data_IF_299251302021
#
_entry.id   IF_299251302021
#
_cell.length_a   1.000
_cell.length_b   1.000
_cell.length_c   1.000
_cell.angle_alpha   90.00
_cell.angle_beta   90.00
_cell.angle_gamma   90.00
#
_symmetry.space_group_name_H-M   'P 1'
#
loop_
_entity.id
_entity.type
_entity.pdbx_description
1 polymer ?
2 non-polymer ?
3 non-polymer ?
4 water ?
#
# COMPACT_ATOMS: atom_id res chain seq x y z
N UNK A 40 13.12 -22.52 -5.00
CA UNK A 40 13.45 -23.53 -6.05
C UNK A 40 13.05 -23.05 -7.46
N UNK A 41 11.94 -22.32 -7.52
CA UNK A 41 11.50 -21.66 -8.76
C UNK A 41 12.32 -20.41 -9.02
N UNK A 42 13.05 -20.38 -10.15
CA UNK A 42 13.76 -19.19 -10.61
C UNK A 42 12.81 -18.19 -11.22
N UNK A 43 13.05 -16.91 -10.95
CA UNK A 43 12.18 -15.82 -11.38
C UNK A 43 12.90 -14.97 -12.38
N UNK A 44 12.29 -14.76 -13.53
CA UNK A 44 12.92 -13.97 -14.56
C UNK A 44 11.90 -12.99 -15.05
N UNK A 45 12.27 -11.71 -15.00
CA UNK A 45 11.45 -10.59 -15.43
C UNK A 45 11.69 -10.34 -16.92
N UNK A 46 10.62 -10.22 -17.69
CA UNK A 46 10.71 -9.66 -19.03
C UNK A 46 10.38 -8.17 -18.98
N UNK A 47 11.40 -7.35 -19.19
CA UNK A 47 11.29 -5.88 -19.23
C UNK A 47 11.40 -5.40 -20.67
N UNK A 48 10.62 -4.38 -20.98
CA UNK A 48 10.66 -3.71 -22.27
C UNK A 48 9.86 -2.43 -22.09
N UNK A 49 9.94 -1.57 -23.11
CA UNK A 49 8.98 -0.52 -23.48
C UNK A 49 7.68 -1.11 -24.03
N UNK A 50 6.64 -0.28 -24.06
CA UNK A 50 5.31 -0.61 -24.54
C UNK A 50 5.33 -1.04 -26.02
N UNK A 51 4.76 -2.22 -26.33
CA UNK A 51 4.72 -2.76 -27.71
C UNK A 51 6.08 -3.25 -28.20
N UNK A 52 6.90 -3.65 -27.24
CA UNK A 52 8.08 -4.45 -27.47
C UNK A 52 7.75 -5.84 -28.05
N UNK A 53 6.60 -6.40 -27.63
CA UNK A 53 6.29 -7.82 -27.87
C UNK A 53 6.45 -8.75 -26.69
N UNK A 54 6.28 -8.24 -25.45
CA UNK A 54 6.50 -9.04 -24.24
C UNK A 54 5.45 -10.11 -24.03
N UNK A 55 4.21 -9.67 -23.93
CA UNK A 55 3.07 -10.57 -23.85
C UNK A 55 3.20 -11.70 -24.86
N UNK A 56 3.60 -11.35 -26.09
CA UNK A 56 3.72 -12.30 -27.19
C UNK A 56 4.80 -13.31 -26.90
N UNK A 57 5.96 -12.80 -26.51
CA UNK A 57 7.12 -13.62 -26.24
C UNK A 57 6.98 -14.50 -24.98
N UNK A 58 6.53 -13.92 -23.87
CA UNK A 58 6.29 -14.77 -22.68
C UNK A 58 5.34 -15.88 -23.14
N UNK A 59 4.33 -15.54 -23.92
CA UNK A 59 3.33 -16.51 -24.38
C UNK A 59 3.92 -17.61 -25.25
N UNK A 60 4.84 -17.23 -26.16
CA UNK A 60 5.70 -18.16 -26.90
C UNK A 60 6.63 -19.11 -26.16
N UNK A 61 7.35 -18.59 -25.17
CA UNK A 61 8.14 -19.36 -24.20
C UNK A 61 7.30 -20.36 -23.41
N UNK A 62 6.17 -19.88 -22.91
CA UNK A 62 5.26 -20.70 -22.12
C UNK A 62 4.79 -22.01 -22.80
N UNK A 63 4.70 -22.04 -24.11
CA UNK A 63 4.27 -23.24 -24.82
C UNK A 63 5.41 -24.23 -25.08
N UNK A 64 6.65 -23.85 -24.76
CA UNK A 64 7.81 -24.63 -25.14
C UNK A 64 8.31 -25.50 -24.02
N UNK A 65 7.67 -25.45 -22.86
CA UNK A 65 8.05 -26.31 -21.75
C UNK A 65 7.01 -26.35 -20.66
N UNK A 66 6.89 -27.51 -20.01
CA UNK A 66 6.00 -27.70 -18.87
C UNK A 66 6.65 -27.24 -17.58
N UNK A 67 7.97 -27.10 -17.56
CA UNK A 67 8.68 -26.38 -16.50
C UNK A 67 8.57 -24.82 -16.63
N UNK A 68 7.85 -24.34 -17.61
CA UNK A 68 7.85 -22.91 -17.91
C UNK A 68 6.45 -22.24 -17.73
N UNK A 69 6.28 -21.47 -16.66
CA UNK A 69 5.04 -20.68 -16.44
C UNK A 69 5.31 -19.17 -16.46
N UNK A 70 4.22 -18.41 -16.57
CA UNK A 70 4.18 -16.98 -16.86
C UNK A 70 3.32 -16.25 -15.82
N UNK A 71 3.59 -14.99 -15.50
CA UNK A 71 2.60 -14.17 -14.83
C UNK A 71 2.38 -12.89 -15.65
N UNK A 72 1.24 -12.81 -16.36
CA UNK A 72 0.99 -11.61 -17.12
C UNK A 72 0.86 -10.44 -16.16
N UNK A 73 1.12 -9.25 -16.66
CA UNK A 73 1.05 -8.06 -15.82
C UNK A 73 -0.41 -7.67 -15.56
N UNK A 74 -0.75 -7.35 -14.31
CA UNK A 74 -2.10 -6.92 -13.92
C UNK A 74 -2.71 -5.89 -14.83
N UNK A 75 -1.93 -4.86 -15.17
CA UNK A 75 -2.37 -3.78 -16.07
C UNK A 75 -2.83 -4.20 -17.46
N UNK A 76 -2.09 -5.14 -18.05
CA UNK A 76 -2.41 -5.63 -19.38
C UNK A 76 -3.77 -6.26 -19.27
N UNK A 77 -3.96 -7.05 -18.23
CA UNK A 77 -5.25 -7.68 -18.01
C UNK A 77 -6.33 -6.60 -17.98
N UNK A 78 -6.12 -5.52 -17.22
CA UNK A 78 -7.14 -4.45 -17.15
C UNK A 78 -7.38 -3.91 -18.53
N UNK A 79 -6.30 -3.68 -19.27
CA UNK A 79 -6.40 -3.25 -20.68
C UNK A 79 -6.82 -4.46 -21.56
N UNK A 80 -8.09 -4.85 -21.43
CA UNK A 80 -8.57 -6.14 -21.90
C UNK A 80 -9.08 -6.09 -23.34
N UNK A 91 -14.67 -10.66 -15.45
CA UNK A 91 -13.80 -9.66 -14.86
C UNK A 91 -13.92 -9.74 -13.35
N UNK A 92 -12.92 -9.25 -12.65
CA UNK A 92 -12.92 -9.23 -11.20
C UNK A 92 -13.05 -7.83 -10.60
N UNK A 93 -13.11 -7.81 -9.28
CA UNK A 93 -13.05 -6.57 -8.50
C UNK A 93 -11.72 -5.83 -8.72
N UNK A 94 -10.69 -6.58 -9.09
CA UNK A 94 -9.43 -5.97 -9.46
C UNK A 94 -9.54 -5.38 -10.87
N UNK A 95 -10.05 -6.14 -11.84
CA UNK A 95 -10.36 -5.58 -13.19
C UNK A 95 -11.29 -4.36 -13.18
N UNK A 96 -12.40 -4.51 -12.45
CA UNK A 96 -13.40 -3.45 -12.30
C UNK A 96 -12.76 -2.18 -11.80
N UNK A 97 -11.93 -2.30 -10.76
CA UNK A 97 -11.10 -1.23 -10.25
C UNK A 97 -10.06 -0.76 -11.25
N UNK A 98 -9.32 -1.69 -11.85
CA UNK A 98 -8.30 -1.33 -12.84
C UNK A 98 -8.82 -0.55 -14.04
N UNK A 99 -9.90 -1.06 -14.66
CA UNK A 99 -10.50 -0.41 -15.82
C UNK A 99 -10.94 1.00 -15.48
N UNK A 100 -11.43 1.16 -14.26
CA UNK A 100 -11.87 2.46 -13.81
C UNK A 100 -10.72 3.41 -13.64
N UNK A 101 -9.77 3.03 -12.79
CA UNK A 101 -8.56 3.84 -12.60
C UNK A 101 -7.65 3.94 -13.84
N UNK A 102 -7.60 2.90 -14.67
CA UNK A 102 -6.89 3.00 -15.95
C UNK A 102 -7.54 4.04 -16.88
N UNK A 103 -8.87 4.07 -16.84
CA UNK A 103 -9.65 4.96 -17.69
C UNK A 103 -9.50 6.40 -17.22
N UNK A 104 -9.47 6.58 -15.90
CA UNK A 104 -9.25 7.89 -15.29
C UNK A 104 -7.81 8.34 -15.42
N UNK A 105 -6.89 7.40 -15.31
CA UNK A 105 -5.46 7.66 -15.49
C UNK A 105 -5.22 8.33 -16.84
N UNK A 106 -5.68 7.68 -17.90
CA UNK A 106 -5.78 8.30 -19.26
C UNK A 106 -6.39 9.71 -19.22
N UNK A 107 -7.55 9.82 -18.59
CA UNK A 107 -8.35 11.05 -18.64
C UNK A 107 -7.82 12.24 -17.84
N UNK A 108 -7.13 11.98 -16.72
CA UNK A 108 -6.51 13.09 -15.94
C UNK A 108 -5.33 12.56 -15.12
N UNK A 109 -4.16 12.44 -15.77
CA UNK A 109 -3.10 11.65 -15.14
C UNK A 109 -2.45 12.24 -13.87
N UNK A 110 -2.45 13.56 -13.70
CA UNK A 110 -1.89 14.20 -12.51
C UNK A 110 -2.81 14.14 -11.28
N UNK A 111 -4.06 13.74 -11.46
CA UNK A 111 -4.95 13.35 -10.35
C UNK A 111 -4.77 11.87 -9.93
N UNK A 112 -4.60 10.99 -10.91
CA UNK A 112 -4.71 9.55 -10.67
C UNK A 112 -3.43 8.70 -10.72
N UNK A 113 -2.28 9.31 -11.03
CA UNK A 113 -1.01 8.58 -11.15
C UNK A 113 -0.59 7.84 -9.85
N UNK A 114 -0.58 8.55 -8.72
CA UNK A 114 -0.32 7.91 -7.43
C UNK A 114 -1.28 6.74 -7.20
N UNK A 115 -2.55 6.96 -7.47
CA UNK A 115 -3.52 5.92 -7.17
C UNK A 115 -3.26 4.72 -8.05
N UNK A 116 -3.08 5.01 -9.34
CA UNK A 116 -2.86 3.98 -10.34
C UNK A 116 -1.66 3.11 -10.02
N UNK A 117 -0.55 3.78 -9.76
CA UNK A 117 0.73 3.13 -9.52
C UNK A 117 0.72 2.20 -8.33
N UNK A 118 0.19 2.72 -7.23
CA UNK A 118 0.05 1.92 -6.01
C UNK A 118 -0.82 0.70 -6.27
N UNK A 119 -1.93 0.84 -6.98
CA UNK A 119 -2.78 -0.33 -7.26
C UNK A 119 -2.15 -1.33 -8.23
N UNK A 120 -1.42 -0.82 -9.21
CA UNK A 120 -0.81 -1.67 -10.24
C UNK A 120 0.33 -2.51 -9.67
N UNK A 121 1.16 -1.88 -8.83
CA UNK A 121 2.20 -2.59 -8.13
C UNK A 121 1.63 -3.53 -7.06
N UNK A 122 0.68 -3.06 -6.28
CA UNK A 122 0.10 -3.91 -5.25
C UNK A 122 -0.40 -5.20 -5.90
N UNK A 123 -1.08 -5.03 -7.04
CA UNK A 123 -1.70 -6.09 -7.79
C UNK A 123 -0.69 -7.07 -8.45
N UNK A 124 0.40 -6.54 -9.01
CA UNK A 124 1.55 -7.37 -9.45
C UNK A 124 2.05 -8.32 -8.35
N UNK A 125 2.35 -7.76 -7.19
CA UNK A 125 2.86 -8.57 -6.10
C UNK A 125 1.94 -9.75 -5.86
N UNK A 126 0.64 -9.50 -5.87
CA UNK A 126 -0.32 -10.54 -5.55
C UNK A 126 -0.39 -11.61 -6.62
N UNK A 127 -0.15 -11.24 -7.87
CA UNK A 127 -0.19 -12.20 -8.95
C UNK A 127 1.05 -13.05 -8.86
N UNK A 128 2.21 -12.38 -8.72
CA UNK A 128 3.49 -13.06 -8.58
C UNK A 128 3.54 -13.99 -7.38
N UNK A 129 2.85 -13.63 -6.30
CA UNK A 129 2.69 -14.56 -5.18
C UNK A 129 1.83 -15.75 -5.58
N UNK A 130 0.63 -15.49 -6.11
CA UNK A 130 -0.29 -16.57 -6.50
C UNK A 130 0.38 -17.58 -7.44
N UNK A 131 1.12 -17.07 -8.41
CA UNK A 131 1.86 -17.93 -9.31
C UNK A 131 2.94 -18.76 -8.62
N UNK A 132 3.70 -18.11 -7.75
CA UNK A 132 4.85 -18.69 -7.06
C UNK A 132 4.46 -19.54 -5.83
N UNK A 133 3.14 -19.74 -5.66
CA UNK A 133 2.57 -20.75 -4.77
C UNK A 133 1.89 -21.85 -5.56
N UNK A 134 1.03 -21.46 -6.50
CA UNK A 134 0.19 -22.40 -7.26
C UNK A 134 0.68 -22.78 -8.65
N UNK A 135 2.00 -22.81 -8.83
CA UNK A 135 2.58 -23.28 -10.07
C UNK A 135 3.89 -24.01 -9.77
N UNK A 136 4.19 -25.01 -10.59
CA UNK A 136 5.55 -25.59 -10.72
C UNK A 136 6.16 -26.29 -9.49
N UNK A 137 5.32 -26.81 -8.61
CA UNK A 137 5.86 -27.74 -7.62
C UNK A 137 6.12 -29.04 -8.40
N UNK A 138 7.18 -29.75 -8.04
CA UNK A 138 7.61 -30.97 -8.73
C UNK A 138 8.22 -30.78 -10.13
N UNK A 139 8.48 -29.54 -10.51
CA UNK A 139 9.23 -29.29 -11.74
C UNK A 139 10.70 -29.52 -11.36
N UNK A 140 11.43 -30.19 -12.24
CA UNK A 140 12.88 -30.39 -12.04
C UNK A 140 13.59 -29.04 -12.13
N UNK A 141 13.25 -28.28 -13.17
CA UNK A 141 13.83 -26.94 -13.37
C UNK A 141 12.75 -25.89 -13.69
N UNK A 142 11.90 -25.56 -12.70
CA UNK A 142 10.78 -24.64 -12.93
C UNK A 142 11.26 -23.24 -13.25
N UNK A 143 10.66 -22.58 -14.23
CA UNK A 143 11.01 -21.17 -14.44
C UNK A 143 9.76 -20.35 -14.49
N UNK A 144 9.78 -19.25 -13.73
CA UNK A 144 8.68 -18.30 -13.72
C UNK A 144 9.09 -16.99 -14.37
N UNK A 145 8.45 -16.67 -15.47
CA UNK A 145 8.78 -15.50 -16.22
C UNK A 145 7.80 -14.42 -15.82
N UNK A 146 8.29 -13.33 -15.27
CA UNK A 146 7.43 -12.23 -14.89
C UNK A 146 7.30 -11.25 -16.05
N UNK A 147 6.07 -10.99 -16.49
CA UNK A 147 5.81 -9.89 -17.40
C UNK A 147 5.88 -8.58 -16.63
N UNK A 148 7.04 -7.93 -16.76
CA UNK A 148 7.47 -6.76 -15.98
C UNK A 148 7.63 -7.14 -14.51
N UNK A 149 8.04 -6.18 -13.69
CA UNK A 149 8.43 -6.43 -12.33
C UNK A 149 8.08 -5.24 -11.45
N UNK A 150 8.32 -5.42 -10.15
CA UNK A 150 8.12 -4.33 -9.22
C UNK A 150 9.08 -3.19 -9.53
N UNK A 151 10.18 -3.52 -10.19
CA UNK A 151 11.20 -2.51 -10.47
C UNK A 151 10.87 -1.65 -11.65
N UNK A 152 10.27 -2.20 -12.71
CA UNK A 152 9.70 -1.32 -13.75
C UNK A 152 8.50 -0.50 -13.25
N UNK A 153 7.75 -1.00 -12.27
CA UNK A 153 6.66 -0.19 -11.73
C UNK A 153 7.16 1.15 -11.19
N UNK A 154 8.30 1.11 -10.48
CA UNK A 154 8.87 2.25 -9.78
C UNK A 154 9.86 3.08 -10.60
N UNK A 155 10.96 2.47 -11.00
CA UNK A 155 12.07 3.20 -11.59
C UNK A 155 11.82 3.53 -13.04
N UNK A 156 10.70 3.10 -13.61
CA UNK A 156 10.37 3.40 -14.98
C UNK A 156 9.04 4.12 -15.11
N UNK A 157 7.93 3.51 -14.70
CA UNK A 157 6.63 4.14 -14.91
C UNK A 157 6.26 5.20 -13.87
N UNK A 158 6.46 4.90 -12.59
CA UNK A 158 6.09 5.82 -11.52
C UNK A 158 7.08 6.98 -11.50
N UNK A 159 8.35 6.68 -11.61
CA UNK A 159 9.43 7.69 -11.74
C UNK A 159 9.17 8.63 -12.90
N UNK A 160 8.79 8.07 -14.05
CA UNK A 160 8.44 8.86 -15.23
C UNK A 160 7.23 9.76 -14.98
N UNK A 161 6.20 9.18 -14.36
CA UNK A 161 5.03 9.97 -14.05
C UNK A 161 5.43 11.12 -13.12
N UNK A 162 6.32 10.85 -12.17
CA UNK A 162 6.82 11.89 -11.31
C UNK A 162 7.56 13.00 -12.08
N UNK A 163 8.67 12.61 -12.72
CA UNK A 163 9.48 13.51 -13.57
C UNK A 163 8.65 14.29 -14.62
N UNK A 164 7.59 13.70 -15.15
CA UNK A 164 6.69 14.41 -16.08
C UNK A 164 5.61 15.18 -15.33
N UNK A 165 5.78 15.36 -14.02
CA UNK A 165 4.90 16.19 -13.17
C UNK A 165 3.48 15.70 -12.97
N UNK A 166 3.26 14.40 -13.12
CA UNK A 166 1.94 13.82 -12.84
C UNK A 166 1.85 13.33 -11.37
N UNK A 167 2.97 13.39 -10.65
CA UNK A 167 2.96 13.26 -9.19
C UNK A 167 3.85 14.29 -8.55
N UNK A 168 3.36 14.98 -7.51
CA UNK A 168 4.18 15.93 -6.76
C UNK A 168 5.19 15.15 -5.91
N UNK A 169 6.15 15.87 -5.32
CA UNK A 169 7.15 15.23 -4.48
C UNK A 169 6.56 14.37 -3.41
N UNK A 170 5.51 14.87 -2.77
CA UNK A 170 5.01 14.21 -1.58
C UNK A 170 4.40 12.85 -2.02
N UNK A 171 3.67 12.83 -3.14
CA UNK A 171 3.13 11.59 -3.68
C UNK A 171 4.27 10.63 -4.01
N UNK A 172 5.33 11.16 -4.63
CA UNK A 172 6.43 10.31 -5.09
C UNK A 172 7.25 9.81 -3.91
N UNK A 173 7.26 10.57 -2.81
CA UNK A 173 7.99 10.15 -1.64
C UNK A 173 7.20 9.10 -0.86
N UNK A 174 5.88 9.27 -0.84
CA UNK A 174 4.94 8.32 -0.25
C UNK A 174 4.99 7.00 -1.00
N UNK A 175 4.75 7.07 -2.31
CA UNK A 175 4.88 5.91 -3.14
C UNK A 175 6.17 5.15 -2.85
N UNK A 176 7.28 5.88 -2.79
CA UNK A 176 8.58 5.24 -2.64
C UNK A 176 8.69 4.57 -1.29
N UNK A 177 8.28 5.28 -0.25
CA UNK A 177 8.14 4.68 1.09
C UNK A 177 7.27 3.42 1.06
N UNK A 178 6.00 3.54 0.67
CA UNK A 178 5.14 2.36 0.54
C UNK A 178 5.84 1.24 -0.25
N UNK A 179 6.53 1.60 -1.33
CA UNK A 179 7.12 0.61 -2.25
C UNK A 179 8.13 -0.26 -1.54
N UNK A 180 9.12 0.37 -0.91
CA UNK A 180 10.13 -0.34 -0.12
C UNK A 180 9.47 -1.31 0.83
N UNK A 181 8.31 -0.90 1.31
CA UNK A 181 7.70 -1.56 2.44
C UNK A 181 6.73 -2.68 2.08
N UNK A 182 5.91 -2.49 1.04
CA UNK A 182 5.12 -3.59 0.52
C UNK A 182 6.07 -4.66 0.05
N UNK A 183 7.21 -4.26 -0.51
CA UNK A 183 8.16 -5.25 -1.03
C UNK A 183 8.93 -5.96 0.08
N UNK A 184 9.35 -5.22 1.09
CA UNK A 184 10.11 -5.82 2.20
C UNK A 184 9.20 -6.78 2.96
N UNK A 185 8.02 -6.29 3.33
CA UNK A 185 7.13 -7.04 4.20
C UNK A 185 6.50 -8.23 3.54
N UNK A 186 6.08 -8.06 2.28
CA UNK A 186 5.37 -9.10 1.53
C UNK A 186 6.15 -9.66 0.36
N UNK A 187 7.06 -8.88 -0.21
CA UNK A 187 7.66 -9.24 -1.51
C UNK A 187 9.07 -9.79 -1.48
N UNK A 188 9.44 -10.42 -0.37
CA UNK A 188 10.74 -11.07 -0.25
C UNK A 188 10.92 -12.30 -1.17
N UNK A 189 9.86 -13.06 -1.38
CA UNK A 189 10.00 -14.27 -2.20
C UNK A 189 10.12 -13.95 -3.71
N UNK A 190 10.40 -12.69 -4.05
CA UNK A 190 10.26 -12.20 -5.42
C UNK A 190 11.55 -11.68 -6.00
N UNK A 191 12.62 -11.64 -5.21
CA UNK A 191 13.93 -11.29 -5.75
C UNK A 191 14.14 -12.01 -7.09
N UNK A 192 14.67 -11.27 -8.07
CA UNK A 192 14.88 -11.83 -9.41
C UNK A 192 16.23 -12.47 -9.53
N UNK A 193 16.23 -13.71 -10.01
CA UNK A 193 17.47 -14.36 -10.44
C UNK A 193 17.99 -13.75 -11.74
N UNK A 194 17.09 -13.15 -12.52
CA UNK A 194 17.49 -12.62 -13.81
C UNK A 194 16.45 -11.75 -14.49
N UNK A 195 16.90 -11.09 -15.55
CA UNK A 195 16.10 -10.15 -16.30
C UNK A 195 16.47 -10.36 -17.75
N UNK A 196 15.44 -10.37 -18.58
CA UNK A 196 15.59 -10.44 -20.00
C UNK A 196 15.08 -9.10 -20.44
N UNK A 197 15.99 -8.26 -20.94
CA UNK A 197 15.60 -6.99 -21.57
C UNK A 197 15.40 -7.17 -23.04
N UNK A 198 14.16 -7.01 -23.45
CA UNK A 198 13.77 -6.89 -24.84
C UNK A 198 13.86 -5.43 -25.25
N UNK A 199 14.96 -5.11 -25.89
CA UNK A 199 15.29 -3.79 -26.36
C UNK A 199 14.88 -3.62 -27.82
N UNK A 200 13.90 -2.74 -28.06
CA UNK A 200 13.61 -2.25 -29.42
C UNK A 200 13.75 -0.73 -29.43
N UNK A 201 13.88 -0.16 -30.63
CA UNK A 201 13.90 1.28 -30.80
C UNK A 201 12.52 1.88 -30.47
N UNK A 202 12.49 3.10 -29.88
CA UNK A 202 11.20 3.79 -29.68
C UNK A 202 10.27 3.78 -30.90
N UNK A 203 10.84 3.81 -32.10
CA UNK A 203 10.06 3.83 -33.34
C UNK A 203 9.47 2.47 -33.64
N UNK A 204 10.28 1.43 -33.54
CA UNK A 204 9.73 0.07 -33.64
C UNK A 204 8.53 -0.05 -32.74
N UNK A 205 8.65 0.48 -31.52
CA UNK A 205 7.58 0.38 -30.55
C UNK A 205 6.30 1.06 -30.99
N UNK A 206 6.37 2.27 -31.57
CA UNK A 206 5.14 2.97 -32.00
C UNK A 206 4.48 2.24 -33.17
N UNK A 207 5.31 1.83 -34.13
CA UNK A 207 4.88 0.95 -35.21
C UNK A 207 4.05 -0.19 -34.63
N UNK A 208 4.56 -0.83 -33.57
CA UNK A 208 3.88 -1.97 -32.94
C UNK A 208 2.60 -1.55 -32.20
N UNK A 209 2.57 -0.37 -31.57
CA UNK A 209 1.34 0.12 -30.87
C UNK A 209 0.04 0.08 -31.71
N UNK A 210 0.10 0.46 -32.99
CA UNK A 210 -1.15 0.51 -33.80
C UNK A 210 -1.75 -0.87 -34.13
N UNK A 211 -0.89 -1.84 -34.40
CA UNK A 211 -1.39 -3.17 -34.77
C UNK A 211 -2.27 -3.78 -33.67
N UNK A 212 -1.81 -3.73 -32.42
CA UNK A 212 -2.60 -4.26 -31.28
C UNK A 212 -3.93 -3.52 -31.17
N UNK A 213 -3.90 -2.22 -31.51
CA UNK A 213 -5.10 -1.46 -31.84
C UNK A 213 -6.19 -1.37 -30.78
N UNK A 214 -5.82 -1.35 -29.50
CA UNK A 214 -6.81 -1.16 -28.43
C UNK A 214 -7.34 0.29 -28.51
N UNK A 215 -8.66 0.47 -28.44
CA UNK A 215 -9.24 1.80 -28.61
C UNK A 215 -8.56 2.84 -27.73
N UNK A 216 -8.40 2.54 -26.43
CA UNK A 216 -7.83 3.47 -25.43
C UNK A 216 -6.39 3.87 -25.69
N UNK A 217 -5.60 2.92 -26.19
CA UNK A 217 -4.21 3.12 -26.45
C UNK A 217 -3.92 3.89 -27.75
N UNK A 218 -4.93 4.04 -28.60
CA UNK A 218 -4.75 4.59 -29.96
C UNK A 218 -4.13 5.99 -29.98
N UNK A 219 -4.42 6.79 -28.96
CA UNK A 219 -3.86 8.14 -28.83
C UNK A 219 -2.61 8.30 -27.97
N UNK A 220 -1.88 7.22 -27.68
CA UNK A 220 -0.63 7.37 -26.92
C UNK A 220 0.38 8.14 -27.77
N UNK A 221 0.97 9.23 -27.22
CA UNK A 221 2.04 10.01 -27.87
C UNK A 221 3.30 9.25 -28.27
N UNK A 222 4.31 9.98 -28.74
CA UNK A 222 5.58 9.40 -29.15
C UNK A 222 6.67 9.60 -28.11
N UNK A 223 6.97 10.88 -27.79
CA UNK A 223 8.07 11.28 -26.89
C UNK A 223 8.05 10.60 -25.53
N UNK A 224 6.87 10.11 -25.16
CA UNK A 224 6.73 9.17 -24.07
C UNK A 224 7.74 8.05 -24.31
N UNK A 225 7.48 7.23 -25.33
CA UNK A 225 8.29 6.03 -25.60
C UNK A 225 9.80 6.32 -25.46
N UNK A 226 10.22 7.49 -25.95
CA UNK A 226 11.62 7.87 -26.00
C UNK A 226 12.18 8.13 -24.59
N UNK A 227 11.32 8.64 -23.72
CA UNK A 227 11.63 8.79 -22.31
C UNK A 227 11.72 7.42 -21.59
N UNK A 228 10.77 6.54 -21.90
CA UNK A 228 10.72 5.19 -21.29
C UNK A 228 11.93 4.38 -21.76
N UNK A 229 12.15 4.40 -23.05
CA UNK A 229 13.30 3.68 -23.58
C UNK A 229 14.55 4.16 -22.84
N UNK A 230 14.68 5.48 -22.79
CA UNK A 230 15.80 6.14 -22.14
C UNK A 230 16.00 5.61 -20.73
N UNK A 231 14.93 5.54 -19.95
CA UNK A 231 14.99 4.94 -18.61
C UNK A 231 15.23 3.44 -18.71
N UNK A 232 14.65 2.81 -19.71
CA UNK A 232 14.84 1.36 -19.94
C UNK A 232 16.31 1.10 -20.31
N UNK A 233 16.92 1.96 -21.12
CA UNK A 233 18.36 1.89 -21.43
C UNK A 233 19.22 2.35 -20.28
N UNK A 234 18.80 3.44 -19.63
CA UNK A 234 19.54 3.93 -18.49
C UNK A 234 19.57 2.83 -17.44
N UNK A 235 18.43 2.13 -17.30
CA UNK A 235 18.29 1.04 -16.32
C UNK A 235 19.04 -0.23 -16.72
N UNK A 236 18.73 -0.76 -17.90
CA UNK A 236 19.14 -2.14 -18.26
C UNK A 236 20.40 -2.35 -19.16
N UNK A 237 21.12 -1.28 -19.48
CA UNK A 237 22.33 -1.34 -20.31
C UNK A 237 23.56 -0.71 -19.63
N UNK A 238 23.40 0.55 -19.23
CA UNK A 238 24.47 1.33 -18.62
C UNK A 238 24.51 1.10 -17.12
N UNK A 239 23.36 0.76 -16.53
CA UNK A 239 23.30 0.46 -15.11
C UNK A 239 23.75 1.69 -14.29
N UNK A 240 23.53 2.86 -14.85
CA UNK A 240 23.67 4.08 -14.08
C UNK A 240 22.61 4.12 -12.98
N UNK A 241 21.43 3.52 -13.22
CA UNK A 241 20.34 3.62 -12.27
C UNK A 241 20.74 2.95 -10.96
N UNK A 242 20.72 3.75 -9.90
CA UNK A 242 21.20 3.36 -8.58
C UNK A 242 20.04 2.87 -7.73
N UNK A 243 19.61 1.64 -7.99
CA UNK A 243 18.51 1.03 -7.26
C UNK A 243 18.78 1.05 -5.77
N UNK A 244 17.72 1.17 -4.98
CA UNK A 244 17.83 1.04 -3.53
C UNK A 244 17.90 -0.44 -3.12
N UNK A 245 17.56 -1.32 -4.04
CA UNK A 245 17.57 -2.75 -3.81
C UNK A 245 18.96 -3.27 -4.14
N UNK A 246 19.70 -3.58 -3.07
CA UNK A 246 21.14 -3.81 -3.17
C UNK A 246 21.40 -4.84 -4.26
N UNK A 247 20.66 -5.94 -4.20
CA UNK A 247 20.92 -7.12 -5.00
C UNK A 247 20.65 -6.97 -6.51
N UNK A 248 20.01 -5.88 -6.94
CA UNK A 248 19.79 -5.69 -8.39
C UNK A 248 21.09 -5.46 -9.17
N UNK A 249 22.17 -5.08 -8.49
CA UNK A 249 23.47 -4.86 -9.17
C UNK A 249 24.16 -6.18 -9.51
N UNK A 250 23.87 -7.22 -8.73
CA UNK A 250 24.34 -8.59 -8.98
C UNK A 250 23.62 -9.51 -9.97
N UNK A 251 22.31 -9.32 -10.11
CA UNK A 251 21.47 -9.96 -11.15
C UNK A 251 21.90 -9.63 -12.62
N UNK A 252 22.13 -10.68 -13.43
CA UNK A 252 22.56 -10.48 -14.81
C UNK A 252 21.39 -10.24 -15.75
N UNK A 253 21.68 -9.67 -16.91
CA UNK A 253 20.70 -9.18 -17.83
C UNK A 253 20.95 -9.75 -19.20
N UNK A 254 20.06 -10.61 -19.66
CA UNK A 254 20.04 -10.95 -21.06
C UNK A 254 19.41 -9.79 -21.82
N UNK A 255 20.21 -9.06 -22.60
CA UNK A 255 19.68 -8.04 -23.48
C UNK A 255 19.44 -8.60 -24.88
N UNK A 256 18.19 -8.58 -25.33
CA UNK A 256 17.81 -9.13 -26.62
C UNK A 256 17.30 -8.00 -27.52
N UNK A 257 17.81 -7.97 -28.75
CA UNK A 257 17.33 -7.04 -29.78
C UNK A 257 16.14 -7.68 -30.47
N UNK A 258 14.99 -7.05 -30.35
CA UNK A 258 13.77 -7.61 -30.95
C UNK A 258 13.17 -6.72 -32.01
N UNK A 259 14.02 -5.89 -32.62
CA UNK A 259 13.54 -4.96 -33.66
C UNK A 259 13.12 -5.70 -34.90
N UNK A 260 13.73 -6.85 -35.16
CA UNK A 260 13.19 -7.76 -36.15
C UNK A 260 11.98 -8.50 -35.58
N UNK A 261 10.93 -8.58 -36.40
CA UNK A 261 9.76 -9.39 -36.11
C UNK A 261 10.22 -10.83 -35.82
N UNK A 262 9.62 -11.45 -34.79
CA UNK A 262 10.07 -12.75 -34.26
C UNK A 262 8.93 -13.73 -33.95
N UNK A 263 7.72 -13.43 -34.38
CA UNK A 263 6.55 -14.19 -33.97
C UNK A 263 6.46 -15.64 -34.54
N UNK A 264 7.10 -15.85 -35.68
CA UNK A 264 7.18 -17.16 -36.33
C UNK A 264 8.64 -17.59 -36.49
N UNK A 265 9.56 -16.72 -36.07
CA UNK A 265 10.98 -16.94 -36.24
C UNK A 265 11.71 -16.50 -34.96
N UNK A 266 11.60 -17.35 -33.93
CA UNK A 266 12.09 -16.99 -32.61
C UNK A 266 13.14 -17.91 -32.03
N UNK A 267 13.60 -18.88 -32.82
CA UNK A 267 14.47 -19.94 -32.28
C UNK A 267 15.79 -19.44 -31.71
N UNK A 268 16.38 -18.45 -32.34
CA UNK A 268 17.60 -17.89 -31.80
C UNK A 268 17.33 -17.07 -30.52
N UNK A 269 16.16 -16.43 -30.45
CA UNK A 269 15.76 -15.71 -29.22
C UNK A 269 15.65 -16.72 -28.07
N UNK A 270 15.08 -17.90 -28.33
CA UNK A 270 14.83 -18.85 -27.24
C UNK A 270 16.14 -19.49 -26.84
N UNK A 271 16.99 -19.74 -27.84
CA UNK A 271 18.32 -20.27 -27.61
C UNK A 271 19.05 -19.36 -26.70
N UNK A 272 18.99 -18.04 -26.91
CA UNK A 272 19.65 -17.15 -25.98
C UNK A 272 19.09 -17.23 -24.57
N UNK A 273 17.77 -17.22 -24.42
CA UNK A 273 17.19 -17.49 -23.10
C UNK A 273 17.78 -18.76 -22.46
N UNK A 274 17.79 -19.87 -23.21
CA UNK A 274 18.17 -21.19 -22.66
C UNK A 274 19.60 -21.29 -22.09
N UNK A 275 20.51 -20.47 -22.64
CA UNK A 275 21.94 -20.40 -22.27
C UNK A 275 22.06 -19.45 -21.09
N UNK A 276 21.34 -18.35 -21.17
CA UNK A 276 21.17 -17.47 -20.03
C UNK A 276 20.61 -18.27 -18.85
N UNK A 277 19.59 -19.07 -19.11
CA UNK A 277 18.95 -19.85 -18.04
C UNK A 277 19.89 -20.83 -17.41
N UNK A 278 20.69 -21.51 -18.23
CA UNK A 278 21.68 -22.42 -17.68
C UNK A 278 22.75 -21.63 -16.87
N UNK A 279 23.06 -20.38 -17.24
CA UNK A 279 23.98 -19.53 -16.44
C UNK A 279 23.44 -19.04 -15.11
N UNK A 280 22.15 -19.24 -14.83
CA UNK A 280 21.61 -18.78 -13.56
C UNK A 280 21.72 -19.89 -12.53
N UNK B 40 1.91 -13.81 23.15
CA UNK B 40 2.24 -13.56 24.59
C UNK B 40 1.91 -12.12 24.96
N UNK B 41 2.45 -11.18 24.18
CA UNK B 41 2.18 -9.76 24.38
C UNK B 41 0.69 -9.49 24.09
N UNK B 42 0.01 -8.83 25.03
CA UNK B 42 -1.37 -8.39 24.77
C UNK B 42 -1.40 -7.12 23.94
N UNK B 43 -2.42 -7.04 23.10
CA UNK B 43 -2.60 -5.99 22.12
C UNK B 43 -3.97 -5.42 22.30
N UNK B 44 -4.04 -4.20 22.79
CA UNK B 44 -5.30 -3.58 23.15
C UNK B 44 -5.37 -2.25 22.42
N UNK B 45 -6.45 -1.99 21.70
CA UNK B 45 -6.54 -0.71 21.05
C UNK B 45 -7.31 0.29 21.93
N UNK B 46 -6.74 1.44 22.18
CA UNK B 46 -7.44 2.60 22.77
C UNK B 46 -8.13 3.35 21.59
N UNK B 47 -9.45 3.49 21.66
CA UNK B 47 -10.28 4.04 20.58
C UNK B 47 -11.14 5.18 21.14
N UNK B 48 -11.34 6.20 20.31
CA UNK B 48 -12.27 7.31 20.57
C UNK B 48 -12.22 8.46 19.57
N UNK B 49 -13.06 9.46 19.81
CA UNK B 49 -13.08 10.66 18.97
C UNK B 49 -11.83 11.53 19.15
N UNK B 50 -11.64 12.43 18.19
CA UNK B 50 -10.61 13.45 18.21
C UNK B 50 -10.62 14.19 19.55
N UNK B 51 -9.45 14.37 20.14
CA UNK B 51 -9.31 15.13 21.37
C UNK B 51 -10.13 14.57 22.55
N UNK B 52 -10.61 13.33 22.43
CA UNK B 52 -11.48 12.71 23.44
C UNK B 52 -10.69 12.27 24.67
N UNK B 53 -9.37 12.17 24.56
CA UNK B 53 -8.52 11.82 25.70
C UNK B 53 -7.69 10.57 25.55
N UNK B 54 -7.67 10.00 24.34
CA UNK B 54 -6.84 8.81 24.00
C UNK B 54 -5.40 9.00 24.39
N UNK B 55 -4.86 10.17 24.07
CA UNK B 55 -3.46 10.46 24.31
C UNK B 55 -3.19 10.75 25.79
N UNK B 56 -4.14 11.44 26.44
CA UNK B 56 -4.12 11.65 27.90
C UNK B 56 -4.19 10.32 28.64
N UNK B 57 -5.00 9.40 28.12
CA UNK B 57 -5.08 8.08 28.72
C UNK B 57 -3.79 7.27 28.53
N UNK B 58 -3.16 7.36 27.36
CA UNK B 58 -2.07 6.43 27.10
C UNK B 58 -0.81 6.87 27.79
N UNK B 59 -0.62 8.20 27.95
CA UNK B 59 0.49 8.77 28.70
C UNK B 59 0.40 8.39 30.18
N UNK B 60 -0.81 8.28 30.72
CA UNK B 60 -0.99 7.86 32.11
C UNK B 60 -0.78 6.34 32.28
N UNK B 61 -1.28 5.55 31.34
CA UNK B 61 -1.10 4.09 31.38
C UNK B 61 0.36 3.63 31.25
N UNK B 62 1.13 4.22 30.33
CA UNK B 62 2.53 3.78 30.12
C UNK B 62 3.33 3.72 31.43
N UNK B 63 3.07 4.66 32.32
CA UNK B 63 3.86 4.88 33.53
C UNK B 63 3.53 4.05 34.76
N UNK B 64 2.40 3.35 34.75
CA UNK B 64 1.94 2.62 35.91
C UNK B 64 2.49 1.21 35.96
N UNK B 65 3.02 0.74 34.84
CA UNK B 65 3.55 -0.60 34.83
C UNK B 65 4.75 -0.70 33.93
N UNK B 66 5.83 -1.27 34.48
CA UNK B 66 6.97 -1.72 33.73
C UNK B 66 6.51 -2.47 32.49
N UNK B 67 5.52 -3.33 32.66
CA UNK B 67 5.07 -4.20 31.60
C UNK B 67 4.08 -3.62 30.58
N UNK B 68 3.75 -2.34 30.69
CA UNK B 68 2.87 -1.69 29.71
C UNK B 68 3.66 -0.70 28.86
N UNK B 69 3.40 -0.72 27.55
CA UNK B 69 3.86 0.32 26.66
C UNK B 69 2.74 0.70 25.69
N UNK B 70 2.84 1.92 25.16
CA UNK B 70 1.89 2.47 24.19
C UNK B 70 2.53 2.67 22.79
N UNK B 71 1.78 2.40 21.73
CA UNK B 71 2.12 2.82 20.35
C UNK B 71 1.23 4.02 19.96
N UNK B 72 1.79 5.25 19.99
CA UNK B 72 0.99 6.43 19.66
C UNK B 72 0.54 6.53 18.18
N UNK B 73 -0.50 7.32 17.98
CA UNK B 73 -1.09 7.60 16.64
C UNK B 73 -0.04 8.31 15.76
N UNK B 74 0.36 7.70 14.63
CA UNK B 74 1.28 8.48 13.81
C UNK B 74 0.67 9.77 13.25
N UNK B 75 -0.61 9.74 12.92
CA UNK B 75 -1.32 10.96 12.52
C UNK B 75 -1.15 12.10 13.54
N UNK B 76 -1.06 11.75 14.81
CA UNK B 76 -0.82 12.74 15.86
C UNK B 76 0.59 13.33 15.83
N UNK B 77 1.58 12.55 15.40
CA UNK B 77 2.96 13.05 15.23
C UNK B 77 3.11 13.96 14.00
N UNK B 78 2.24 13.79 13.01
CA UNK B 78 2.30 14.61 11.77
C UNK B 78 1.78 16.02 11.98
N UNK B 79 1.21 16.28 13.15
CA UNK B 79 0.66 17.57 13.50
C UNK B 79 1.74 18.44 14.16
N UNK B 80 2.98 18.32 13.64
CA UNK B 80 4.15 18.96 14.23
C UNK B 80 4.42 20.27 13.53
N UNK B 91 12.36 16.33 11.85
CA UNK B 91 11.29 15.73 11.05
C UNK B 91 11.90 14.94 9.89
N UNK B 92 11.60 13.65 9.83
CA UNK B 92 12.19 12.75 8.84
C UNK B 92 11.20 12.45 7.71
N UNK B 93 11.51 11.45 6.89
CA UNK B 93 10.80 11.22 5.63
C UNK B 93 9.32 11.19 5.94
N UNK B 94 8.96 10.26 6.82
CA UNK B 94 7.58 10.10 7.22
C UNK B 94 6.94 11.35 7.85
N UNK B 95 7.72 12.12 8.60
CA UNK B 95 7.19 13.33 9.26
C UNK B 95 6.79 14.47 8.30
N UNK B 96 7.66 14.79 7.33
CA UNK B 96 7.36 15.78 6.28
C UNK B 96 6.20 15.33 5.41
N UNK B 97 6.33 14.11 4.86
CA UNK B 97 5.26 13.47 4.09
C UNK B 97 3.95 13.50 4.84
N UNK B 98 4.02 13.08 6.10
CA UNK B 98 2.89 13.17 7.00
C UNK B 98 2.47 14.61 7.20
N UNK B 99 3.43 15.52 7.42
CA UNK B 99 3.13 16.96 7.44
C UNK B 99 2.33 17.43 6.23
N UNK B 100 2.88 17.28 5.03
CA UNK B 100 2.17 17.78 3.84
C UNK B 100 0.81 17.18 3.57
N UNK B 101 0.73 15.85 3.56
CA UNK B 101 -0.52 15.20 3.21
C UNK B 101 -1.68 15.73 4.09
N UNK B 102 -1.41 15.86 5.38
CA UNK B 102 -2.42 16.36 6.35
C UNK B 102 -2.96 17.75 5.97
N UNK B 103 -2.04 18.67 5.71
CA UNK B 103 -2.40 20.04 5.35
C UNK B 103 -3.20 20.05 4.03
N UNK B 104 -2.76 19.27 3.05
CA UNK B 104 -3.49 19.13 1.76
C UNK B 104 -4.90 18.61 1.95
N UNK B 105 -5.03 17.61 2.82
CA UNK B 105 -6.32 17.10 3.28
C UNK B 105 -7.27 18.18 3.80
N UNK B 106 -6.74 19.09 4.62
CA UNK B 106 -7.57 20.19 5.13
C UNK B 106 -8.09 21.06 3.99
N UNK B 107 -7.24 21.34 3.00
CA UNK B 107 -7.69 22.23 1.91
C UNK B 107 -8.65 21.53 0.95
N UNK B 108 -8.47 20.22 0.74
CA UNK B 108 -9.15 19.53 -0.35
C UNK B 108 -9.25 18.04 -0.08
N UNK B 109 -10.20 17.64 0.78
CA UNK B 109 -10.24 16.25 1.20
C UNK B 109 -10.51 15.33 0.03
N UNK B 110 -11.38 15.76 -0.88
CA UNK B 110 -11.79 14.98 -2.03
C UNK B 110 -10.63 14.62 -2.99
N UNK B 111 -9.57 15.41 -3.00
CA UNK B 111 -8.33 15.13 -3.72
C UNK B 111 -7.33 14.23 -2.94
N UNK B 112 -7.26 14.36 -1.61
CA UNK B 112 -6.19 13.73 -0.83
C UNK B 112 -6.53 12.62 0.13
N UNK B 113 -7.81 12.31 0.28
CA UNK B 113 -8.25 11.33 1.26
C UNK B 113 -7.68 9.91 1.04
N UNK B 114 -7.65 9.45 -0.21
CA UNK B 114 -7.17 8.10 -0.50
C UNK B 114 -5.71 8.03 -0.11
N UNK B 115 -4.95 9.04 -0.50
CA UNK B 115 -3.52 9.04 -0.26
C UNK B 115 -3.18 9.05 1.21
N UNK B 116 -3.98 9.80 1.95
CA UNK B 116 -3.74 9.99 3.37
C UNK B 116 -4.25 8.80 4.17
N UNK B 117 -5.44 8.30 3.85
CA UNK B 117 -5.91 7.07 4.45
C UNK B 117 -4.95 5.87 4.24
N UNK B 118 -4.39 5.78 3.04
CA UNK B 118 -3.43 4.70 2.72
C UNK B 118 -2.12 4.88 3.49
N UNK B 119 -1.54 6.07 3.46
CA UNK B 119 -0.26 6.35 4.16
C UNK B 119 -0.38 6.38 5.67
N UNK B 120 -1.52 6.85 6.18
CA UNK B 120 -1.80 6.74 7.62
C UNK B 120 -1.75 5.29 8.07
N UNK B 121 -2.44 4.42 7.37
CA UNK B 121 -2.51 3.03 7.73
C UNK B 121 -1.16 2.30 7.67
N UNK B 122 -0.37 2.59 6.65
CA UNK B 122 0.96 2.01 6.53
C UNK B 122 1.84 2.42 7.71
N UNK B 123 1.85 3.71 8.00
CA UNK B 123 2.64 4.34 9.05
C UNK B 123 2.25 3.71 10.40
N UNK B 124 0.96 3.42 10.57
CA UNK B 124 0.49 2.80 11.78
C UNK B 124 0.90 1.31 11.84
N UNK B 125 0.79 0.61 10.72
CA UNK B 125 1.10 -0.82 10.70
C UNK B 125 2.59 -1.05 10.88
N UNK B 126 3.37 -0.23 10.19
CA UNK B 126 4.81 -0.16 10.41
C UNK B 126 5.17 0.01 11.89
N UNK B 127 4.58 1.06 12.48
CA UNK B 127 4.89 1.52 13.84
C UNK B 127 4.47 0.57 14.95
N UNK B 128 3.38 -0.17 14.72
CA UNK B 128 2.92 -1.20 15.63
C UNK B 128 3.79 -2.48 15.55
N UNK B 129 3.96 -3.02 14.34
CA UNK B 129 4.84 -4.20 14.13
C UNK B 129 6.20 -4.06 14.81
N UNK B 130 6.78 -2.87 14.72
CA UNK B 130 8.09 -2.61 15.27
C UNK B 130 8.09 -2.69 16.79
N UNK B 131 6.99 -2.25 17.42
CA UNK B 131 6.86 -2.36 18.87
C UNK B 131 6.80 -3.81 19.32
N UNK B 132 6.02 -4.65 18.62
CA UNK B 132 5.96 -6.07 18.94
C UNK B 132 7.37 -6.62 18.96
N UNK B 133 7.99 -6.57 17.79
CA UNK B 133 9.21 -7.32 17.56
C UNK B 133 10.47 -6.62 18.11
N UNK B 134 10.29 -5.53 18.86
CA UNK B 134 11.43 -4.83 19.46
C UNK B 134 11.12 -4.04 20.72
N UNK B 135 10.22 -4.55 21.55
CA UNK B 135 9.90 -3.90 22.83
C UNK B 135 9.24 -4.91 23.75
N UNK B 136 8.93 -4.49 24.98
CA UNK B 136 8.44 -5.40 26.02
C UNK B 136 9.34 -6.65 26.01
N UNK B 137 10.61 -6.38 25.80
CA UNK B 137 11.60 -7.39 25.68
C UNK B 137 12.01 -7.66 27.12
N UNK B 138 11.70 -8.85 27.62
CA UNK B 138 11.90 -9.22 29.04
C UNK B 138 11.18 -8.29 30.00
N UNK B 139 9.86 -8.23 29.84
CA UNK B 139 8.93 -7.83 30.91
C UNK B 139 8.04 -9.04 31.11
N UNK B 140 7.40 -9.10 32.28
CA UNK B 140 6.74 -10.32 32.77
C UNK B 140 5.29 -10.51 32.36
N UNK B 141 4.55 -9.41 32.25
CA UNK B 141 3.10 -9.40 31.99
C UNK B 141 2.74 -8.42 30.88
N UNK B 142 3.00 -8.85 29.63
CA UNK B 142 3.22 -7.91 28.54
C UNK B 142 1.94 -7.38 27.95
N UNK B 143 1.86 -6.05 27.83
CA UNK B 143 0.71 -5.42 27.20
C UNK B 143 1.11 -4.19 26.39
N UNK B 144 0.63 -4.15 25.15
CA UNK B 144 0.89 -3.00 24.28
C UNK B 144 -0.44 -2.27 24.02
N UNK B 145 -0.42 -0.95 24.20
CA UNK B 145 -1.61 -0.13 24.02
C UNK B 145 -1.44 0.67 22.73
N UNK B 146 -2.18 0.24 21.73
CA UNK B 146 -2.23 0.94 20.45
C UNK B 146 -3.19 2.12 20.60
N UNK B 147 -2.75 3.31 20.20
CA UNK B 147 -3.64 4.45 20.06
C UNK B 147 -4.33 4.35 18.70
N UNK B 148 -5.59 3.92 18.73
CA UNK B 148 -6.37 3.61 17.54
C UNK B 148 -5.71 2.43 16.81
N UNK B 149 -6.39 1.97 15.77
CA UNK B 149 -6.06 0.71 15.08
C UNK B 149 -6.30 0.83 13.57
N UNK B 150 -5.94 -0.23 12.85
CA UNK B 150 -6.20 -0.38 11.42
C UNK B 150 -7.70 -0.60 11.14
N UNK B 151 -8.45 -0.98 12.15
CA UNK B 151 -9.90 -0.97 12.05
C UNK B 151 -10.46 0.44 12.21
N UNK B 152 -9.86 1.27 13.04
CA UNK B 152 -10.23 2.67 13.08
C UNK B 152 -10.02 3.29 11.69
N UNK B 153 -8.79 3.14 11.19
CA UNK B 153 -8.36 3.73 9.91
C UNK B 153 -9.45 3.58 8.87
N UNK B 154 -9.92 2.35 8.72
CA UNK B 154 -10.87 1.95 7.69
C UNK B 154 -12.36 2.19 8.01
N UNK B 155 -12.77 1.85 9.23
CA UNK B 155 -14.17 1.64 9.58
C UNK B 155 -14.75 2.82 10.33
N UNK B 156 -13.89 3.69 10.82
CA UNK B 156 -14.31 5.03 11.19
C UNK B 156 -13.88 5.98 10.09
N UNK B 157 -12.59 6.06 9.84
CA UNK B 157 -12.07 7.22 9.14
C UNK B 157 -12.26 7.16 7.64
N UNK B 158 -11.73 6.12 7.02
CA UNK B 158 -11.86 5.97 5.57
C UNK B 158 -13.34 5.94 5.18
N UNK B 159 -14.11 5.12 5.90
CA UNK B 159 -15.57 5.01 5.72
C UNK B 159 -16.24 6.41 5.66
N UNK B 160 -16.00 7.20 6.70
CA UNK B 160 -16.57 8.56 6.78
C UNK B 160 -16.26 9.44 5.57
N UNK B 161 -15.07 9.27 5.00
CA UNK B 161 -14.64 10.06 3.84
C UNK B 161 -15.38 9.60 2.60
N UNK B 162 -15.62 8.29 2.49
CA UNK B 162 -16.42 7.72 1.43
C UNK B 162 -17.88 8.15 1.56
N UNK B 163 -18.35 8.27 2.79
CA UNK B 163 -19.70 8.75 3.04
C UNK B 163 -19.83 10.26 2.83
N UNK B 164 -18.75 11.02 2.90
CA UNK B 164 -18.75 12.46 2.62
C UNK B 164 -18.31 12.76 1.18
N UNK B 165 -18.25 11.72 0.35
CA UNK B 165 -17.87 11.82 -1.08
C UNK B 165 -16.50 12.40 -1.29
N UNK B 166 -15.67 12.33 -0.24
CA UNK B 166 -14.30 12.75 -0.34
C UNK B 166 -13.49 11.63 -1.02
N UNK B 167 -13.98 10.40 -0.95
CA UNK B 167 -13.46 9.31 -1.80
C UNK B 167 -14.56 8.83 -2.73
N UNK B 168 -14.22 8.66 -4.01
CA UNK B 168 -15.15 8.08 -4.98
C UNK B 168 -15.12 6.57 -4.80
N UNK B 169 -16.07 5.86 -5.42
CA UNK B 169 -16.22 4.41 -5.23
C UNK B 169 -14.96 3.61 -5.50
N UNK B 170 -14.27 3.96 -6.58
CA UNK B 170 -13.09 3.19 -6.98
C UNK B 170 -12.00 3.37 -5.92
N UNK B 171 -11.87 4.60 -5.38
CA UNK B 171 -10.84 4.85 -4.33
C UNK B 171 -11.14 4.11 -3.06
N UNK B 172 -12.44 4.01 -2.73
CA UNK B 172 -12.89 3.35 -1.53
C UNK B 172 -12.64 1.84 -1.70
N UNK B 173 -13.06 1.30 -2.83
CA UNK B 173 -12.88 -0.12 -3.11
C UNK B 173 -11.42 -0.55 -3.30
N UNK B 174 -10.60 0.30 -3.90
CA UNK B 174 -9.16 0.05 -3.92
C UNK B 174 -8.53 0.09 -2.52
N UNK B 175 -9.05 0.95 -1.66
CA UNK B 175 -8.49 1.09 -0.34
C UNK B 175 -8.83 -0.14 0.48
N UNK B 176 -10.05 -0.64 0.34
CA UNK B 176 -10.47 -1.82 1.05
C UNK B 176 -9.71 -3.06 0.57
N UNK B 177 -9.54 -3.20 -0.73
CA UNK B 177 -8.76 -4.33 -1.22
C UNK B 177 -7.30 -4.26 -0.70
N UNK B 178 -6.70 -3.08 -0.80
CA UNK B 178 -5.39 -2.76 -0.22
C UNK B 178 -5.34 -3.22 1.25
N UNK B 179 -6.36 -2.82 2.01
CA UNK B 179 -6.43 -3.02 3.48
C UNK B 179 -6.67 -4.47 3.84
N UNK B 180 -7.51 -5.13 3.03
CA UNK B 180 -7.89 -6.54 3.24
C UNK B 180 -6.74 -7.48 2.97
N UNK B 181 -5.99 -7.18 1.93
CA UNK B 181 -4.91 -8.05 1.53
C UNK B 181 -3.72 -7.94 2.48
N UNK B 182 -3.30 -6.73 2.83
CA UNK B 182 -2.18 -6.56 3.77
C UNK B 182 -2.43 -7.21 5.13
N UNK B 183 -3.64 -7.04 5.65
CA UNK B 183 -3.98 -7.53 6.97
C UNK B 183 -3.69 -8.99 7.20
N UNK B 184 -4.26 -9.85 6.36
CA UNK B 184 -4.12 -11.29 6.54
C UNK B 184 -2.78 -11.81 6.01
N UNK B 185 -1.69 -11.29 6.57
CA UNK B 185 -0.33 -11.68 6.21
C UNK B 185 0.50 -11.84 7.48
N UNK B 190 -0.45 -8.05 14.57
CA UNK B 190 -0.96 -6.84 15.21
C UNK B 190 -2.37 -7.07 15.76
N UNK B 191 -2.86 -8.29 15.59
CA UNK B 191 -4.22 -8.64 15.88
C UNK B 191 -4.58 -8.53 17.39
N UNK B 192 -5.77 -8.00 17.68
CA UNK B 192 -6.06 -7.42 19.00
C UNK B 192 -6.54 -8.39 20.04
N UNK B 193 -6.19 -8.14 21.30
CA UNK B 193 -6.73 -8.94 22.41
C UNK B 193 -7.91 -8.27 23.10
N UNK B 194 -8.00 -6.95 23.03
CA UNK B 194 -9.23 -6.25 23.38
C UNK B 194 -9.19 -4.82 22.93
N UNK B 195 -10.30 -4.12 23.14
CA UNK B 195 -10.42 -2.72 22.77
C UNK B 195 -10.98 -1.89 23.92
N UNK B 196 -10.38 -0.72 24.14
CA UNK B 196 -10.84 0.20 25.15
C UNK B 196 -11.38 1.45 24.46
N UNK B 197 -12.63 1.74 24.73
CA UNK B 197 -13.34 2.86 24.13
C UNK B 197 -13.47 4.04 25.09
N UNK B 198 -12.69 5.10 24.84
CA UNK B 198 -12.81 6.34 25.58
C UNK B 198 -13.93 7.19 25.00
N UNK B 199 -15.08 7.15 25.66
CA UNK B 199 -16.29 7.71 25.11
C UNK B 199 -16.52 9.13 25.65
N UNK B 200 -16.66 10.09 24.72
CA UNK B 200 -16.82 11.52 25.01
C UNK B 200 -17.81 12.12 24.01
N UNK B 201 -18.47 13.20 24.42
CA UNK B 201 -19.36 13.87 23.49
C UNK B 201 -18.58 14.76 22.54
N UNK B 202 -19.19 15.15 21.42
CA UNK B 202 -18.53 16.10 20.52
C UNK B 202 -18.16 17.41 21.22
N UNK B 203 -19.02 17.88 22.12
CA UNK B 203 -18.78 19.14 22.80
C UNK B 203 -17.50 19.10 23.63
N UNK B 204 -17.33 18.00 24.36
CA UNK B 204 -16.15 17.82 25.18
C UNK B 204 -14.90 17.90 24.31
N UNK B 205 -14.87 17.04 23.29
CA UNK B 205 -13.81 17.02 22.26
C UNK B 205 -13.55 18.40 21.65
N UNK B 206 -14.62 19.13 21.32
CA UNK B 206 -14.47 20.47 20.72
C UNK B 206 -13.67 21.43 21.60
N UNK B 207 -14.09 21.55 22.86
CA UNK B 207 -13.35 22.34 23.85
C UNK B 207 -11.87 21.90 23.88
N UNK B 208 -11.66 20.58 23.90
CA UNK B 208 -10.34 19.98 24.12
C UNK B 208 -9.43 20.31 22.96
N UNK B 209 -10.02 20.32 21.78
CA UNK B 209 -9.36 20.82 20.58
C UNK B 209 -8.79 22.23 20.80
N UNK B 210 -9.57 23.11 21.44
CA UNK B 210 -9.06 24.42 21.88
C UNK B 210 -7.96 24.28 22.94
N UNK B 211 -8.25 23.53 24.01
CA UNK B 211 -7.30 23.30 25.10
C UNK B 211 -5.85 23.09 24.58
N UNK B 212 -5.70 22.23 23.57
CA UNK B 212 -4.38 21.93 22.98
C UNK B 212 -4.03 22.94 21.87
N UNK B 213 -5.04 23.40 21.14
CA UNK B 213 -4.90 24.57 20.29
C UNK B 213 -4.16 24.35 18.99
N UNK B 214 -4.63 23.39 18.19
CA UNK B 214 -4.12 23.25 16.84
C UNK B 214 -5.27 24.16 16.35
N UNK B 215 -4.93 25.11 15.49
CA UNK B 215 -5.76 25.95 14.59
C UNK B 215 -6.68 25.35 13.52
N UNK B 216 -6.21 24.27 12.90
CA UNK B 216 -7.01 23.51 11.94
C UNK B 216 -8.20 22.77 12.58
N UNK B 217 -8.10 22.50 13.87
CA UNK B 217 -9.16 21.85 14.64
C UNK B 217 -10.11 22.86 15.29
N UNK B 218 -9.60 24.03 15.69
CA UNK B 218 -10.49 25.14 16.01
C UNK B 218 -11.46 25.19 14.85
N UNK B 219 -10.91 25.10 13.63
CA UNK B 219 -11.68 24.87 12.42
C UNK B 219 -12.66 23.71 12.51
N UNK B 220 -12.14 22.49 12.74
CA UNK B 220 -12.99 21.28 12.83
C UNK B 220 -14.32 21.60 13.54
N UNK B 221 -15.45 21.29 12.89
CA UNK B 221 -16.76 21.67 13.40
C UNK B 221 -17.50 20.55 14.11
N UNK B 222 -18.50 20.92 14.90
CA UNK B 222 -19.26 19.97 15.72
C UNK B 222 -19.96 18.91 14.91
N UNK B 223 -20.37 19.28 13.70
CA UNK B 223 -21.02 18.32 12.78
C UNK B 223 -20.02 17.27 12.31
N UNK B 224 -18.73 17.61 12.23
CA UNK B 224 -17.71 16.63 11.84
C UNK B 224 -17.52 15.70 13.05
N UNK B 225 -17.24 16.27 14.21
CA UNK B 225 -17.21 15.49 15.46
C UNK B 225 -18.38 14.57 15.53
N UNK B 226 -19.57 15.14 15.31
CA UNK B 226 -20.82 14.42 15.49
C UNK B 226 -20.92 13.14 14.67
N UNK B 227 -20.51 13.16 13.41
CA UNK B 227 -20.59 11.92 12.57
C UNK B 227 -19.48 10.92 12.91
N UNK B 228 -18.31 11.42 13.30
CA UNK B 228 -17.25 10.54 13.81
C UNK B 228 -17.78 9.88 15.08
N UNK B 229 -18.55 10.64 15.85
CA UNK B 229 -19.12 10.15 17.09
C UNK B 229 -20.08 8.96 16.92
N UNK B 230 -20.98 8.99 15.94
CA UNK B 230 -21.93 7.87 15.77
C UNK B 230 -21.27 6.61 15.19
N UNK B 231 -20.22 6.79 14.41
CA UNK B 231 -19.51 5.64 13.82
C UNK B 231 -18.81 4.76 14.88
N UNK B 232 -18.36 5.39 15.95
CA UNK B 232 -17.84 4.66 17.11
C UNK B 232 -18.96 3.87 17.83
N UNK B 233 -20.11 4.49 18.11
CA UNK B 233 -21.17 3.78 18.87
C UNK B 233 -21.51 2.40 18.28
N UNK B 234 -21.63 2.33 16.95
CA UNK B 234 -22.10 1.13 16.24
C UNK B 234 -21.15 -0.09 16.21
N UNK B 235 -19.88 0.17 15.93
CA UNK B 235 -18.86 -0.85 15.92
C UNK B 235 -18.67 -1.36 17.34
N UNK B 236 -18.56 -0.39 18.25
CA UNK B 236 -18.07 -0.61 19.61
C UNK B 236 -19.20 -0.76 20.63
N UNK B 237 -20.00 0.28 20.83
CA UNK B 237 -21.10 0.26 21.81
C UNK B 237 -22.31 -0.57 21.38
N UNK B 238 -22.95 -0.20 20.28
CA UNK B 238 -24.11 -0.96 19.77
C UNK B 238 -23.70 -2.30 19.19
N UNK B 239 -22.45 -2.44 18.75
CA UNK B 239 -21.89 -3.74 18.30
C UNK B 239 -22.47 -4.28 16.97
N UNK B 240 -22.87 -3.38 16.07
CA UNK B 240 -23.60 -3.74 14.83
C UNK B 240 -23.22 -3.24 13.44
N UNK B 241 -22.09 -2.54 13.35
CA UNK B 241 -21.33 -2.21 12.14
C UNK B 241 -20.74 -3.49 11.53
N UNK B 242 -20.98 -3.69 10.24
CA UNK B 242 -20.57 -4.92 9.56
C UNK B 242 -19.12 -4.75 9.12
N UNK B 243 -18.31 -5.78 9.34
CA UNK B 243 -16.87 -5.67 9.12
C UNK B 243 -16.34 -6.96 8.54
N UNK B 244 -15.23 -6.84 7.84
CA UNK B 244 -14.63 -7.94 7.08
C UNK B 244 -13.68 -8.81 7.93
N UNK B 245 -13.53 -8.47 9.20
CA UNK B 245 -12.60 -9.18 10.10
C UNK B 245 -13.36 -9.77 11.29
N UNK B 246 -13.90 -10.98 11.07
CA UNK B 246 -14.97 -11.57 11.91
C UNK B 246 -14.76 -11.57 13.43
N UNK B 247 -13.54 -11.89 13.87
CA UNK B 247 -13.21 -12.00 15.30
C UNK B 247 -13.51 -10.71 16.10
N UNK B 248 -13.58 -9.57 15.41
CA UNK B 248 -13.92 -8.27 16.04
C UNK B 248 -15.42 -8.11 16.38
N UNK B 249 -16.23 -9.11 15.98
CA UNK B 249 -17.58 -9.25 16.50
C UNK B 249 -17.51 -9.95 17.87
N UNK B 250 -16.42 -10.70 18.09
CA UNK B 250 -16.20 -11.38 19.35
C UNK B 250 -15.12 -10.76 20.24
N UNK B 251 -14.37 -9.80 19.70
CA UNK B 251 -13.27 -9.17 20.47
C UNK B 251 -13.75 -8.44 21.74
N UNK B 252 -13.21 -8.81 22.93
CA UNK B 252 -13.70 -8.19 24.15
C UNK B 252 -13.47 -6.69 24.14
N UNK B 253 -14.50 -5.93 24.51
CA UNK B 253 -14.49 -4.46 24.47
C UNK B 253 -14.78 -3.90 25.86
N UNK B 254 -14.19 -2.74 26.16
CA UNK B 254 -14.42 -2.01 27.39
C UNK B 254 -14.66 -0.51 27.15
N UNK B 255 -15.73 0.02 27.73
CA UNK B 255 -16.09 1.39 27.50
C UNK B 255 -15.96 2.28 28.70
N UNK B 256 -15.25 3.39 28.54
CA UNK B 256 -15.03 4.38 29.61
C UNK B 256 -15.50 5.80 29.25
N UNK B 257 -16.35 6.36 30.11
CA UNK B 257 -16.72 7.77 30.00
C UNK B 257 -15.59 8.71 30.39
N UNK B 258 -15.19 9.58 29.47
CA UNK B 258 -14.06 10.49 29.70
C UNK B 258 -14.47 11.96 29.59
N UNK B 259 -15.75 12.20 29.80
CA UNK B 259 -16.26 13.56 29.80
C UNK B 259 -15.69 14.34 30.96
N UNK B 260 -15.77 13.78 32.16
CA UNK B 260 -15.14 14.36 33.33
C UNK B 260 -13.64 14.44 33.12
N UNK B 261 -13.04 15.49 33.65
CA UNK B 261 -11.62 15.70 33.48
C UNK B 261 -10.82 14.70 34.34
N UNK B 262 -10.27 13.65 33.72
CA UNK B 262 -9.53 12.58 34.44
C UNK B 262 -8.06 12.90 34.61
N UNK B 263 -7.62 14.03 34.08
CA UNK B 263 -6.22 14.47 34.19
C UNK B 263 -5.64 14.29 35.60
N UNK B 264 -6.46 14.50 36.63
CA UNK B 264 -6.00 14.36 38.02
C UNK B 264 -6.85 13.40 38.81
N UNK B 265 -7.51 12.48 38.11
CA UNK B 265 -8.41 11.56 38.76
C UNK B 265 -8.69 10.39 37.85
N UNK B 266 -7.67 9.54 37.74
CA UNK B 266 -7.66 8.46 36.80
C UNK B 266 -7.57 7.06 37.39
N UNK B 267 -7.88 6.87 38.68
CA UNK B 267 -7.79 5.55 39.31
C UNK B 267 -9.02 4.68 39.02
N UNK B 268 -10.20 5.31 38.95
CA UNK B 268 -11.40 4.51 38.67
C UNK B 268 -11.27 3.89 37.29
N UNK B 269 -10.75 4.69 36.35
CA UNK B 269 -10.55 4.23 34.96
C UNK B 269 -9.49 3.13 34.88
N UNK B 270 -8.32 3.41 35.46
CA UNK B 270 -7.23 2.40 35.57
C UNK B 270 -7.70 1.09 36.23
N UNK B 271 -8.48 1.18 37.30
CA UNK B 271 -8.97 -0.03 37.95
C UNK B 271 -9.75 -0.90 36.98
N UNK B 272 -10.61 -0.28 36.18
CA UNK B 272 -11.42 -1.01 35.19
C UNK B 272 -10.54 -1.65 34.09
N UNK B 273 -9.50 -0.91 33.68
CA UNK B 273 -8.48 -1.45 32.75
C UNK B 273 -7.76 -2.71 33.25
N UNK B 274 -7.32 -2.74 34.51
CA UNK B 274 -6.62 -3.95 35.03
C UNK B 274 -7.62 -5.06 35.16
N UNK B 275 -8.78 -4.71 35.70
CA UNK B 275 -9.91 -5.61 35.73
C UNK B 275 -10.13 -6.21 34.33
N UNK B 276 -10.31 -5.37 33.34
CA UNK B 276 -10.51 -5.84 31.97
C UNK B 276 -9.46 -6.84 31.49
N UNK B 277 -8.18 -6.47 31.67
CA UNK B 277 -7.06 -7.32 31.27
C UNK B 277 -7.03 -8.68 31.99
N UNK B 278 -7.68 -8.80 33.15
CA UNK B 278 -7.60 -10.05 33.93
C UNK B 278 -8.40 -11.16 33.29
N UNK B 279 -9.44 -10.80 32.55
CA UNK B 279 -10.29 -11.77 31.92
C UNK B 279 -9.75 -12.26 30.58
N UNK B 280 -8.61 -11.72 30.15
CA UNK B 280 -8.08 -12.07 28.83
C UNK B 280 -6.84 -12.93 29.06
#
# INVERSE_FOLDING_TARGET
MGSSHHHHHHSSGLVPRGSHMATPPKRSSPSFSASSEGTRIKKISIEGNIAAGKSTFVNILKQLSEDWEVVPEPVARWSNVQSTQDEFEELTMEQKNGGNVLQMMYEKPERWSFTFQTYACLSRIRAQLASLNGKLKDAEKPVLFFERSVYSDRYIFASNLYESESMNETEWTIYQDWHDWMNNQFGQSLELDGIIYLQATPETCLHRIYLRGRNEEQGIPLEYLEKLHYKHESWLLHRTLKTNFDYLQEVPILTLDVNEDFKDKYESLVEKVKEFLSTL
MGSSHHHHHHSSGLVPRGSHMATPPKRSSPSFSASSEGTRIKKISIEGNIAAGKSTFVNILKQLSEDWEVVPEPVARWSNVQSTQDEFEELTMEQKNGGNVLQMMYEKPERWSFTFQTYACLSRIRAQLASLNGKLKDAEKPVLFFERSVYSDRYIFASNLYESESMNETEWTIYQDWHDWMNNQFGQSLELDGIIYLQATPETCLHRIYLRGRNEEQGIPLEYLEKLHYKHESWLLHRTLKTNFDYLQEVPILTLDVNEDFKDKYESLVEKVKEFLSTL
#
